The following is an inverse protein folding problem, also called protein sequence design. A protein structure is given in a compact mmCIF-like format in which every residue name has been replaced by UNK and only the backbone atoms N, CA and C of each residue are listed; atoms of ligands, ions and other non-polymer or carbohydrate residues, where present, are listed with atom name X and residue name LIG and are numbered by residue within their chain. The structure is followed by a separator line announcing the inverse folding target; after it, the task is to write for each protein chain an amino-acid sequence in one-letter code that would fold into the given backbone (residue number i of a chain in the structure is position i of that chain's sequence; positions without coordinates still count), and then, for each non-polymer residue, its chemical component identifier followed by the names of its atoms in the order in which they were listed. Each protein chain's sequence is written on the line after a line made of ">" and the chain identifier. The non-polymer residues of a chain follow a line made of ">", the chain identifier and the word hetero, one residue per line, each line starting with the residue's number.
data_IF_693219456601
#
_entry.id   IF_693219456601
#
_cell.length_a   1.000
_cell.length_b   1.000
_cell.length_c   1.000
_cell.angle_alpha   90.00
_cell.angle_beta   90.00
_cell.angle_gamma   90.00
#
_symmetry.space_group_name_H-M   'P 1'
#
loop_
_entity.id
_entity.type
_entity.pdbx_description
1 polymer ?
#
# COMPACT_ATOMS: atom_id res chain seq x y z
N UNK A 1 -23.96 -7.36 14.10
CA UNK A 1 -23.27 -6.03 14.03
C UNK A 1 -21.65 -6.01 15.06
N UNK A 2 -20.78 -5.64 14.75
CA UNK A 2 -19.66 -5.76 15.48
C UNK A 2 -19.66 -4.44 16.46
N UNK A 3 -19.11 -4.08 17.55
CA UNK A 3 -19.12 -2.84 18.73
C UNK A 3 -18.22 -1.90 17.25
N UNK A 4 -18.67 -0.53 16.75
CA UNK A 4 -18.05 0.34 16.04
C UNK A 4 -17.10 0.80 16.85
N UNK A 5 -17.20 0.36 18.15
CA UNK A 5 -15.53 1.02 19.69
C UNK A 5 -14.44 0.39 18.98
N UNK A 6 -14.80 -0.97 19.07
CA UNK A 6 -13.92 -2.40 18.59
C UNK A 6 -12.85 -2.34 16.88
N UNK A 7 -13.86 -1.87 15.68
CA UNK A 7 -13.48 -1.10 14.49
C UNK A 7 -12.53 -0.10 14.70
N UNK A 8 -12.77 1.00 15.54
CA UNK A 8 -12.15 2.35 15.69
C UNK A 8 -10.99 2.46 16.94
N UNK A 9 -10.89 1.31 17.91
CA UNK A 9 -9.62 1.01 18.72
C UNK A 9 -8.82 0.02 17.96
N UNK A 10 -9.15 -0.72 16.69
CA UNK A 10 -8.17 -1.37 16.25
C UNK A 10 -7.13 -0.44 15.34
N UNK A 11 -8.08 0.42 14.62
CA UNK A 11 -7.19 1.47 13.56
C UNK A 11 -6.35 2.27 14.68
N UNK A 12 -6.83 2.46 15.76
CA UNK A 12 -6.06 3.65 16.62
C UNK A 12 -4.80 2.87 17.35
N UNK A 13 -4.90 1.75 17.48
CA UNK A 13 -3.56 0.77 18.03
C UNK A 13 -2.81 0.15 16.52
N UNK A 14 -3.24 -0.18 15.32
CA UNK A 14 -2.63 -0.60 14.53
C UNK A 14 -1.66 0.04 13.42
N UNK A 15 -2.40 1.44 13.83
CA UNK A 15 -1.67 2.89 12.63
C UNK A 15 -0.46 2.93 13.31
N UNK A 16 -0.18 3.50 14.27
CA UNK A 16 0.61 3.61 15.40
C UNK A 16 2.17 2.64 15.58
N UNK A 17 1.48 1.25 15.35
CA UNK A 17 2.04 -0.15 15.09
C UNK A 17 2.89 0.06 13.77
N UNK A 18 1.89 0.42 13.23
CA UNK A 18 2.96 0.10 11.14
C UNK A 18 3.96 1.39 10.91
N UNK A 19 3.57 2.71 11.68
CA UNK A 19 4.47 3.45 11.50
C UNK A 19 5.71 3.26 12.73
N UNK A 20 5.50 2.96 13.36
CA UNK A 20 6.66 2.33 14.37
C UNK A 20 7.44 1.17 13.28
N UNK A 21 6.86 0.05 12.91
CA UNK A 21 7.50 -1.18 12.02
C UNK A 21 8.23 -0.31 11.19
N UNK A 22 7.80 0.68 10.18
CA UNK A 22 8.08 1.30 9.18
C UNK A 22 9.62 2.19 9.54
N UNK A 23 9.18 3.00 11.00
CA UNK A 23 10.19 3.44 11.34
C UNK A 23 11.53 2.70 12.01
N UNK A 24 11.53 1.81 12.36
CA UNK A 24 11.95 1.12 12.86
C UNK A 24 13.06 0.04 11.83
N UNK A 25 12.22 -0.53 10.92
CA UNK A 25 12.86 -1.11 9.54
C UNK A 25 13.86 0.03 8.89
N UNK A 26 13.46 1.18 8.74
CA UNK A 26 13.93 1.92 8.09
C UNK A 26 15.71 2.46 8.60
N UNK A 27 15.46 2.60 9.99
CA UNK A 27 16.84 3.12 10.77
C UNK A 27 17.60 2.39 10.74
N UNK A 28 16.89 0.59 10.75
CA UNK A 28 17.69 -0.25 10.87
C UNK A 28 17.92 -1.41 9.44
N UNK A 29 17.78 -0.82 8.62
CA UNK A 29 17.68 -1.45 7.27
C UNK A 29 18.58 -1.87 6.90
N UNK A 30 20.37 -0.85 7.32
CA UNK A 30 21.41 -0.80 6.60
C UNK A 30 22.12 -2.03 7.87
N UNK A 31 21.95 -2.38 8.82
CA UNK A 31 22.22 -3.28 9.76
C UNK A 31 21.66 -4.50 9.28
N UNK A 32 20.17 -4.89 8.91
CA UNK A 32 19.42 -6.23 9.14
C UNK A 32 19.95 -7.55 8.79
N UNK A 33 20.55 -8.13 9.32
CA UNK A 33 21.01 -9.48 9.71
C UNK A 33 19.47 -10.14 9.36
N UNK A 34 20.13 -11.48 8.77
CA UNK A 34 19.42 -12.37 8.42
C UNK A 34 18.10 -12.78 9.66
N UNK A 35 18.46 -12.85 11.06
CA UNK A 35 17.62 -13.21 11.92
C UNK A 35 16.07 -11.90 11.87
N UNK A 36 16.53 -10.17 11.96
CA UNK A 36 15.37 -9.19 11.84
C UNK A 36 14.66 -9.27 10.74
N UNK A 37 15.63 -10.10 9.43
CA UNK A 37 14.56 -9.50 8.11
C UNK A 37 13.88 -11.33 8.37
N UNK A 38 13.92 -12.06 8.84
CA UNK A 38 13.09 -13.25 8.79
C UNK A 38 12.11 -13.09 9.98
N UNK A 39 12.47 -12.51 11.18
CA UNK A 39 11.54 -11.92 12.06
C UNK A 39 10.22 -11.07 11.26
N UNK A 40 10.93 -10.18 10.63
CA UNK A 40 10.25 -9.20 10.08
C UNK A 40 8.97 -10.03 9.07
N UNK A 41 9.55 -10.74 8.12
CA UNK A 41 9.16 -11.68 7.23
C UNK A 41 7.98 -12.30 7.82
N UNK A 42 7.92 -13.07 9.12
CA UNK A 42 7.01 -13.90 9.79
C UNK A 42 6.03 -13.19 10.32
N UNK A 43 6.51 -12.04 11.17
CA UNK A 43 5.20 -11.47 11.55
C UNK A 43 4.24 -10.54 10.41
N UNK A 44 5.08 -10.15 9.66
CA UNK A 44 3.26 -9.27 8.67
C UNK A 44 3.41 -10.28 7.63
N UNK A 45 3.84 -11.91 7.36
CA UNK A 45 3.30 -12.89 6.91
C UNK A 45 2.28 -13.26 8.05
N UNK A 46 2.57 -13.50 8.34
CA UNK A 46 1.61 -14.18 9.58
C UNK A 46 0.22 -12.99 10.10
N UNK A 47 0.45 -12.03 10.15
CA UNK A 47 -0.31 -10.69 10.16
C UNK A 47 -1.40 -11.05 9.42
N UNK A 48 -1.23 -10.86 8.16
CA UNK A 48 -1.79 -10.47 6.52
C UNK A 48 -2.50 -11.63 6.54
N UNK A 49 -1.73 -12.99 6.48
CA UNK A 49 -2.31 -14.29 5.88
C UNK A 49 -3.67 -14.45 7.26
N UNK A 50 -3.71 -14.29 8.25
CA UNK A 50 -4.80 -14.09 9.82
C UNK A 50 -5.59 -13.45 9.10
N UNK A 51 -5.77 -12.43 8.75
CA UNK A 51 -6.67 -10.79 8.66
C UNK A 51 -7.17 -11.82 7.25
N UNK A 52 -6.89 -11.97 6.31
CA UNK A 52 -7.37 -12.68 5.17
C UNK A 52 -8.24 -14.06 5.55
N UNK A 53 -7.83 -14.92 6.11
CA UNK A 53 -8.30 -15.96 6.50
C UNK A 53 -9.62 -15.39 7.66
N UNK A 54 -10.07 -14.70 8.18
CA UNK A 54 -10.76 -14.16 9.28
C UNK A 54 -11.61 -13.55 8.21
N UNK A 55 -11.46 -12.46 7.25
CA UNK A 55 -12.24 -11.76 6.15
C UNK A 55 -12.83 -12.69 5.68
N UNK A 56 -12.59 -13.59 4.86
CA UNK A 56 -12.64 -14.64 4.03
C UNK A 56 -13.83 -15.67 4.42
N UNK A 57 -13.24 -16.24 5.80
CA UNK A 57 -14.35 -16.90 6.73
C UNK A 57 -15.64 -16.44 7.09
N UNK A 58 -15.80 -14.75 7.11
CA UNK A 58 -16.66 -13.59 7.80
C UNK A 58 -17.65 -13.75 6.50
N UNK A 59 -17.25 -13.81 5.34
CA UNK A 59 -17.65 -12.79 3.76
C UNK A 59 -18.22 -14.38 2.88
N UNK A 60 -17.88 -15.39 3.36
CA UNK A 60 -18.20 -16.72 2.74
C UNK A 60 -19.51 -17.18 3.57
N UNK A 61 -19.93 -18.09 3.12
CA UNK A 61 -20.75 -19.29 3.21
C UNK A 61 -20.61 -19.95 4.48
N UNK A 62 -21.26 -20.32 5.49
CA UNK A 62 -20.53 -21.31 6.20
C UNK A 62 -20.79 -22.97 6.23
N UNK A 63 -19.83 -23.33 4.81
CA UNK A 63 -20.23 -24.51 4.95
C UNK A 63 -18.85 -25.38 4.87
N UNK A 64 -18.77 -26.69 5.14
CA UNK A 64 -17.60 -27.36 5.60
C UNK A 64 -16.64 -26.72 4.39
N UNK A 65 -16.41 -26.48 3.53
CA UNK A 65 -15.92 -26.27 2.25
C UNK A 65 -14.96 -24.76 2.57
N UNK A 66 -16.03 -24.01 2.09
CA UNK A 66 -15.32 -22.40 2.86
C UNK A 66 -14.65 -22.20 3.98
N UNK A 67 -15.21 -23.18 5.30
CA UNK A 67 -14.42 -23.04 6.52
C UNK A 67 -13.03 -23.67 6.30
N UNK A 68 -12.84 -25.15 5.43
CA UNK A 68 -11.28 -25.34 5.44
C UNK A 68 -10.47 -24.36 4.30
N UNK A 69 -11.23 -23.78 3.81
CA UNK A 69 -10.81 -22.88 2.63
C UNK A 69 -10.26 -22.12 3.82
N UNK A 70 -10.80 -20.97 4.02
CA UNK A 70 -10.48 -19.92 5.07
C UNK A 70 -9.33 -20.26 5.93
N UNK A 71 -9.00 -21.75 6.94
CA UNK A 71 -7.89 -21.88 7.28
C UNK A 71 -6.53 -21.69 6.95
N UNK A 72 -7.35 -23.21 5.13
CA UNK A 72 -6.01 -23.13 4.02
C UNK A 72 -5.30 -21.70 3.83
N UNK A 73 -5.97 -20.61 3.32
CA UNK A 73 -5.27 -19.24 3.03
C UNK A 73 -4.07 -18.89 4.10
N UNK A 74 -4.69 -19.07 5.18
CA UNK A 74 -3.74 -18.34 6.35
C UNK A 74 -2.71 -19.73 6.41
N UNK A 75 -2.85 -21.31 6.02
CA UNK A 75 -1.42 -21.96 6.08
C UNK A 75 -0.76 -21.95 4.86
N UNK A 76 -0.88 -21.80 3.85
CA UNK A 76 -0.31 -21.53 2.67
C UNK A 76 0.81 -20.80 2.22
N UNK A 77 -0.10 -19.19 2.54
CA UNK A 77 0.85 -18.46 2.59
C UNK A 77 1.85 -18.61 3.48
N UNK A 78 1.56 -18.64 5.16
CA UNK A 78 2.88 -18.70 6.11
C UNK A 78 4.04 -20.02 5.41
N UNK A 79 3.71 -20.95 5.02
CA UNK A 79 4.40 -22.38 4.90
C UNK A 79 5.11 -21.41 3.55
N UNK A 80 4.72 -20.64 2.28
CA UNK A 80 5.33 -19.88 1.44
C UNK A 80 6.72 -19.24 1.95
N UNK A 81 6.39 -18.85 2.82
CA UNK A 81 7.17 -17.49 3.35
C UNK A 81 8.14 -18.30 4.42
N UNK A 82 8.02 -19.35 5.02
CA UNK A 82 8.85 -20.43 5.48
C UNK A 82 9.69 -20.70 4.66
N UNK A 83 9.09 -20.94 3.54
CA UNK A 83 10.23 -21.83 2.61
C UNK A 83 11.20 -21.03 1.61
N UNK A 84 10.64 -19.70 1.83
CA UNK A 84 11.41 -18.01 1.19
C UNK A 84 12.08 -18.04 2.00
N UNK A 85 12.15 -18.02 3.27
CA UNK A 85 13.30 -17.71 4.63
C UNK A 85 14.05 -18.90 4.25
N UNK A 86 14.29 -20.03 4.50
CA UNK A 86 14.49 -21.32 4.49
C UNK A 86 15.79 -21.11 3.07
N UNK A 87 15.09 -20.79 1.55
CA UNK A 87 15.34 -20.78 0.69
C UNK A 87 16.94 -19.51 0.90
N UNK A 88 16.46 -18.92 1.36
CA UNK A 88 17.68 -17.86 1.76
C UNK A 88 18.39 -18.24 2.85
N UNK A 89 18.22 -19.08 3.90
CA UNK A 89 19.11 -19.22 4.53
C UNK A 89 20.08 -20.28 4.04
N UNK A 90 19.82 -20.70 3.47
CA UNK A 90 20.46 -21.79 2.37
C UNK A 90 21.79 -21.42 1.61
N UNK A 91 21.36 -20.16 0.68
CA UNK A 91 21.43 -19.81 -0.58
C UNK A 91 22.23 -18.56 -0.01
N UNK A 92 22.92 -18.38 1.40
CA UNK A 92 23.23 -17.52 2.21
C UNK A 92 24.92 -16.32 1.41
N UNK A 93 24.53 -16.22 -0.05
CA UNK A 93 25.75 -14.92 -0.29
C UNK A 93 25.06 -13.68 -0.52
N UNK A 94 23.81 -13.63 -0.71
CA UNK A 94 23.25 -12.25 -0.92
C UNK A 94 23.19 -11.59 0.52
N UNK A 95 23.53 -9.84 0.06
CA UNK A 95 23.27 -8.80 1.03
C UNK A 95 21.25 -8.73 1.12
N UNK A 96 21.16 -8.31 2.54
CA UNK A 96 19.68 -8.54 2.73
C UNK A 96 19.16 -6.79 2.54
N UNK A 97 20.45 -6.08 2.59
CA UNK A 97 20.35 -4.62 2.10
C UNK A 97 19.84 -4.62 0.51
N UNK A 98 19.30 -5.42 -0.20
CA UNK A 98 19.16 -5.46 -1.57
C UNK A 98 17.70 -4.27 -1.70
N UNK A 99 17.77 -4.22 -3.06
CA UNK A 99 16.62 -3.79 -3.70
C UNK A 99 15.20 -4.58 -3.55
N UNK A 100 15.29 -5.68 -3.65
CA UNK A 100 14.36 -6.53 -4.25
C UNK A 100 13.80 -6.97 -2.28
N UNK A 101 14.66 -6.57 -1.23
CA UNK A 101 14.36 -6.78 -0.07
C UNK A 101 13.44 -5.47 0.49
N UNK A 102 13.20 -4.27 0.07
CA UNK A 102 12.65 -3.46 0.05
C UNK A 102 11.28 -3.83 -0.73
N UNK A 103 11.25 -3.86 -1.92
CA UNK A 103 10.41 -4.55 -2.79
C UNK A 103 9.42 -4.88 -2.07
N UNK A 104 10.00 -5.94 -1.48
CA UNK A 104 9.69 -7.46 -0.78
C UNK A 104 9.01 -6.66 0.37
N UNK A 105 9.26 -6.24 1.39
CA UNK A 105 9.20 -5.21 3.01
C UNK A 105 7.94 -5.18 2.34
N UNK A 106 7.93 -3.47 1.42
CA UNK A 106 6.92 -2.74 1.16
C UNK A 106 5.99 -3.38 0.52
N UNK A 107 5.91 -4.52 -0.52
CA UNK A 107 4.62 -5.25 -0.67
C UNK A 107 4.09 -6.00 0.75
N UNK A 108 4.90 -6.78 1.64
CA UNK A 108 3.85 -7.34 2.55
C UNK A 108 3.57 -5.84 3.58
N UNK A 109 4.02 -4.84 4.00
CA UNK A 109 3.21 -3.77 4.60
C UNK A 109 2.14 -3.36 4.10
N UNK A 110 2.25 -3.42 2.54
CA UNK A 110 0.49 -2.73 1.59
C UNK A 110 -0.44 -4.10 1.56
N UNK A 111 0.20 -5.12 1.88
CA UNK A 111 -0.51 -6.28 1.75
C UNK A 111 -1.35 -6.03 3.23
N UNK A 112 -0.55 -6.12 4.53
CA UNK A 112 -1.22 -5.88 5.90
C UNK A 112 -2.28 -5.21 5.80
N UNK A 113 -1.89 -3.93 5.26
CA UNK A 113 -2.94 -2.42 5.34
C UNK A 113 -4.39 -2.86 4.06
N UNK A 114 -4.33 -3.77 3.26
CA UNK A 114 -5.54 -3.80 2.47
C UNK A 114 -5.80 -5.26 3.33
N UNK A 115 -5.31 -6.12 3.67
CA UNK A 115 -6.28 -6.99 4.61
C UNK A 115 -6.40 -6.56 5.85
N UNK A 116 -6.31 -5.49 6.74
CA UNK A 116 -6.88 -4.85 7.43
C UNK A 116 -7.87 -4.14 7.04
N UNK A 117 -8.27 -3.37 5.87
CA UNK A 117 -9.28 -2.77 5.95
C UNK A 117 -10.58 -3.75 5.28
N UNK A 118 -10.18 -4.65 4.36
CA UNK A 118 -10.92 -5.54 4.18
C UNK A 118 -11.80 -6.23 5.27
N UNK A 119 -10.64 -6.66 6.28
CA UNK A 119 -11.69 -7.08 7.43
C UNK A 119 -12.12 -6.29 8.23
N UNK A 120 -11.82 -4.83 8.38
CA UNK A 120 -12.59 -4.12 9.34
C UNK A 120 -14.23 -3.42 8.81
N UNK A 121 -13.94 -3.65 7.15
CA UNK A 121 -15.18 -3.11 6.16
C UNK A 121 -16.03 -4.16 6.39
N UNK A 122 -16.06 -5.37 6.78
CA UNK A 122 -16.64 -6.84 6.54
C UNK A 122 -17.58 -6.66 7.90
N UNK A 123 -16.63 -5.75 9.13
CA UNK A 123 -17.19 -6.05 10.34
C UNK A 123 -18.13 -5.12 10.32
N UNK A 124 -17.77 -3.59 9.54
CA UNK A 124 -19.16 -2.97 9.81
C UNK A 124 -20.87 -3.18 9.40
N UNK A 125 -20.95 -4.53 8.91
CA UNK A 125 -22.19 -4.96 8.45
C UNK A 125 -22.76 -4.77 7.56
N UNK A 126 -22.27 -3.28 6.15
CA UNK A 126 -22.89 -2.91 5.32
C UNK A 126 -22.14 -4.28 3.98
N UNK A 127 -23.50 -4.36 3.87
CA UNK A 127 -23.70 -5.54 2.81
C UNK A 127 -23.26 -4.71 1.21
N UNK A 128 -22.29 -6.00 0.61
CA UNK A 128 -22.16 -5.79 -0.59
C UNK A 128 -22.56 -6.31 -1.80
N UNK A 129 -23.47 -5.51 -2.85
CA UNK A 129 -24.32 -6.22 -3.22
C UNK A 129 -23.50 -6.61 -4.91
N UNK A 130 -23.22 -8.16 -4.66
CA UNK A 130 -22.49 -8.74 -5.67
C UNK A 130 -22.42 -9.80 -5.32
N UNK A 131 -21.97 -11.22 -6.53
CA UNK A 131 -22.69 -12.79 -6.30
C UNK A 131 -21.48 -13.58 -6.91
N UNK A 132 -21.37 -14.43 -6.21
CA UNK A 132 -19.76 -15.31 -7.11
C UNK A 132 -18.51 -14.53 -6.68
N UNK A 133 -17.71 -14.99 -7.93
CA UNK A 133 -16.18 -14.09 -7.15
C UNK A 133 -16.13 -13.05 -7.65
N UNK A 134 -17.39 -11.99 -8.32
CA UNK A 134 -17.51 -10.83 -8.14
C UNK A 134 -17.93 -9.98 -6.85
N UNK A 135 -18.04 -10.93 -6.14
CA UNK A 135 -18.23 -10.46 -4.54
C UNK A 135 -17.46 -9.86 -4.05
N UNK A 136 -15.59 -10.71 -3.61
CA UNK A 136 -14.66 -10.28 -3.63
C UNK A 136 -13.92 -9.31 -3.80
N UNK A 137 -13.88 -8.73 -5.56
CA UNK A 137 -13.63 -7.72 -6.18
C UNK A 137 -14.22 -6.58 -5.54
N UNK A 138 -15.67 -6.70 -5.47
CA UNK A 138 -16.98 -5.53 -5.17
C UNK A 138 -16.15 -5.30 -3.59
N UNK A 139 -16.04 -6.11 -2.52
CA UNK A 139 -15.26 -6.12 -1.30
C UNK A 139 -14.38 -4.98 -1.13
N UNK A 140 -13.42 -5.68 -1.96
CA UNK A 140 -11.55 -5.25 -2.64
C UNK A 140 -12.19 -3.79 -2.67
N UNK A 141 -12.98 -3.28 -3.98
CA UNK A 141 -13.02 -2.11 -4.04
C UNK A 141 -13.47 -1.01 -3.29
N UNK A 142 -15.13 -1.19 -2.51
CA UNK A 142 -15.75 -0.71 -1.59
C UNK A 142 -14.61 -0.74 -0.41
N UNK A 143 -13.67 -1.62 -0.13
CA UNK A 143 -13.11 -1.70 1.65
C UNK A 143 -11.95 -0.74 1.24
N UNK A 144 -11.19 -0.54 -0.12
CA UNK A 144 -9.91 0.37 -0.31
C UNK A 144 -10.62 1.28 -0.50
N UNK A 145 -11.26 1.90 -1.07
CA UNK A 145 -12.03 3.28 -1.33
C UNK A 145 -12.97 3.78 0.16
N UNK A 146 -12.70 3.15 1.38
CA UNK A 146 -13.41 3.26 2.44
C UNK A 146 -12.54 3.94 3.52
N UNK A 147 -13.40 4.75 4.81
CA UNK A 147 -13.05 5.84 5.39
C UNK A 147 -11.78 5.06 6.52
N UNK A 148 -12.28 3.66 6.65
CA UNK A 148 -11.35 2.78 7.56
C UNK A 148 -9.83 2.38 6.60
N UNK A 149 -9.49 2.34 5.20
CA UNK A 149 -8.38 2.39 5.11
C UNK A 149 -7.87 4.00 4.91
N UNK A 150 -8.87 4.55 4.17
CA UNK A 150 -8.10 5.77 3.63
C UNK A 150 -7.36 7.13 5.21
N UNK A 151 -8.10 6.55 6.27
CA UNK A 151 -7.51 7.66 7.46
C UNK A 151 -6.56 6.76 8.20
N UNK A 152 -6.01 5.44 8.44
CA UNK A 152 -4.69 5.13 8.90
C UNK A 152 -3.66 5.72 8.34
N UNK A 153 -4.06 5.57 6.34
CA UNK A 153 -3.26 5.24 5.83
C UNK A 153 -2.69 7.13 5.51
N UNK A 154 -3.52 8.15 5.43
CA UNK A 154 -3.20 9.54 5.12
C UNK A 154 -2.46 9.92 6.57
N UNK A 155 -2.68 8.83 7.36
CA UNK A 155 -2.10 9.68 8.79
C UNK A 155 -0.57 9.61 8.99
N UNK A 156 -0.53 7.77 8.18
CA UNK A 156 0.54 7.31 8.07
C UNK A 156 1.78 8.42 7.19
N UNK A 157 1.22 8.81 6.02
CA UNK A 157 1.85 9.60 4.83
C UNK A 157 2.22 10.77 5.86
N UNK A 158 1.38 11.29 6.20
CA UNK A 158 1.06 12.70 6.67
C UNK A 158 2.54 12.69 7.74
N UNK A 159 2.31 11.63 8.80
CA UNK A 159 3.82 11.62 9.64
C UNK A 159 5.36 11.27 9.06
N UNK A 160 5.03 10.23 8.21
CA UNK A 160 6.69 10.51 7.34
C UNK A 160 6.79 11.53 6.74
N UNK A 161 6.17 12.48 6.14
CA UNK A 161 5.85 13.80 4.99
C UNK A 161 6.63 14.64 6.26
N UNK A 162 6.24 14.98 7.36
CA UNK A 162 6.29 15.86 7.95
C UNK A 162 7.62 15.43 9.42
N UNK A 163 8.02 14.18 9.24
CA UNK A 163 8.97 14.14 10.47
C UNK A 163 9.95 13.20 9.78
N UNK A 164 10.28 12.75 8.63
CA UNK A 164 11.00 11.74 8.20
C UNK A 164 11.62 11.91 6.82
N UNK A 165 10.95 12.49 5.96
CA UNK A 165 11.70 12.25 4.40
C UNK A 165 11.98 13.87 4.15
N UNK A 166 13.37 13.44 4.03
CA UNK A 166 14.31 15.36 3.66
C UNK A 166 13.62 15.89 2.48
N UNK A 167 13.77 17.58 2.16
CA UNK A 167 13.23 18.26 1.16
C UNK A 167 14.34 17.53 0.62
N UNK A 168 13.44 17.09 -1.57
CA UNK A 168 14.37 16.50 -1.81
C UNK A 168 13.10 16.07 -2.90
N UNK A 169 13.35 15.27 -4.00
CA UNK A 169 12.50 14.24 -5.15
C UNK A 169 11.38 13.93 -4.35
N UNK A 170 11.71 12.76 -3.37
CA UNK A 170 11.39 11.82 -2.30
C UNK A 170 10.18 12.73 -1.35
N UNK A 171 10.18 13.65 -0.98
CA UNK A 171 9.65 14.46 -0.31
C UNK A 171 7.99 14.47 -1.11
N UNK A 172 8.38 15.84 -2.48
CA UNK A 172 7.85 15.83 -3.42
C UNK A 172 6.99 14.81 -3.93
N UNK A 173 7.50 13.68 -4.28
CA UNK A 173 6.72 12.44 -4.59
C UNK A 173 5.89 12.22 -3.84
N UNK A 174 6.31 11.61 -2.92
CA UNK A 174 4.88 11.35 -1.30
C UNK A 174 4.27 11.95 -1.38
N UNK A 175 4.74 13.89 -1.02
CA UNK A 175 3.21 14.94 -1.05
C UNK A 175 2.46 14.77 -2.33
N UNK A 176 3.02 14.97 -3.50
CA UNK A 176 1.75 14.44 -4.88
C UNK A 176 1.17 13.28 -4.82
N UNK A 177 1.75 12.29 -4.14
CA UNK A 177 0.69 10.77 -4.10
C UNK A 177 -0.09 11.14 -3.00
N UNK A 178 0.21 11.80 -1.57
CA UNK A 178 -0.62 12.43 -0.22
C UNK A 178 -1.96 13.03 -1.08
N UNK A 179 -1.50 14.31 -2.09
CA UNK A 179 -2.85 14.95 -2.39
C UNK A 179 -3.59 14.58 -3.48
N UNK A 180 -2.66 13.38 -3.85
CA UNK A 180 -3.96 12.37 -4.80
C UNK A 180 -5.19 11.52 -3.86
N UNK A 181 -4.45 11.28 -2.66
CA UNK A 181 -5.18 10.71 -1.74
C UNK A 181 -6.28 10.84 -0.90
N UNK A 182 -5.47 12.58 -0.30
CA UNK A 182 -6.90 13.36 1.03
C UNK A 182 -8.10 13.47 0.36
N UNK A 183 -8.33 13.64 -1.11
CA UNK A 183 -9.99 13.83 -1.62
C UNK A 183 -10.35 12.63 -2.22
N UNK A 184 -10.50 11.53 -1.76
CA UNK A 184 -10.92 10.32 -2.51
C UNK A 184 -12.71 10.42 -2.57
N UNK A 185 -13.06 10.40 -4.05
CA UNK A 185 -14.75 10.57 -4.27
C UNK A 185 -15.32 9.56 -3.48
N UNK A 186 -14.80 8.40 -3.57
CA UNK A 186 -15.06 7.19 -3.40
C UNK A 186 -15.93 7.10 -1.58
N UNK A 187 -15.09 8.07 -0.67
CA UNK A 187 -15.43 8.33 0.55
C UNK A 187 -16.96 8.84 0.72
N UNK A 188 -17.42 9.79 -0.44
CA UNK A 188 -18.63 10.26 -0.60
C UNK A 188 -20.22 9.59 -0.77
N UNK A 189 -19.51 8.04 -0.97
CA UNK A 189 -20.70 7.60 -1.19
C UNK A 189 -21.60 7.37 -2.03
N UNK A 190 -22.80 7.27 -2.07
CA UNK A 190 -23.55 7.30 -3.23
C UNK A 190 -24.49 9.08 -2.74
N UNK A 191 -23.97 9.42 -3.85
CA UNK A 191 -24.82 10.63 -4.56
C UNK A 191 -24.09 12.40 -4.93
N UNK A 192 -24.94 13.79 -4.62
CA UNK A 192 -24.48 15.09 -4.64
C UNK A 192 -22.98 15.18 -4.58
N UNK A 193 -22.72 14.67 -3.12
CA UNK A 193 -21.35 14.81 -2.82
C UNK A 193 -20.16 14.41 -3.56
N UNK A 194 -20.58 13.09 -4.08
CA UNK A 194 -19.26 12.44 -4.92
C UNK A 194 -19.25 13.63 -6.00
N UNK A 195 -19.90 14.22 -6.69
CA UNK A 195 -19.46 15.22 -7.62
C UNK A 195 -18.58 16.14 -7.17
N UNK A 196 -18.54 16.71 -6.12
CA UNK A 196 -17.67 17.50 -5.07
C UNK A 196 -16.87 16.89 -4.88
N UNK A 197 -16.49 15.98 -4.39
CA UNK A 197 -15.06 15.57 -4.25
C UNK A 197 -14.29 14.73 -5.49
N UNK A 198 -15.31 14.63 -6.56
CA UNK A 198 -14.67 14.10 -7.91
C UNK A 198 -13.82 15.97 -7.94
N UNK A 199 -14.75 16.56 -8.19
CA UNK A 199 -13.77 18.03 -8.79
C UNK A 199 -12.85 18.49 -7.86
N UNK A 200 -12.74 18.06 -6.27
CA UNK A 200 -11.62 18.25 -5.50
C UNK A 200 -10.57 17.81 -5.88
N UNK A 201 -10.67 16.17 -5.98
CA UNK A 201 -9.47 15.44 -6.41
C UNK A 201 -9.07 15.52 -7.86
N UNK A 202 -9.98 16.30 -8.80
CA UNK A 202 -9.40 16.63 -10.30
C UNK A 202 -8.88 17.68 -9.94
N UNK A 203 -8.52 18.99 -8.78
CA UNK A 203 -7.70 20.11 -8.91
C UNK A 203 -7.00 19.29 -7.84
N UNK A 204 -6.55 18.36 -7.36
CA UNK A 204 -5.78 18.07 -6.51
C UNK A 204 -4.79 17.51 -7.19
N UNK A 205 -4.95 16.43 -7.96
CA UNK A 205 -4.66 15.66 -9.63
C UNK A 205 -3.32 16.98 -10.41
N UNK A 206 -4.25 17.58 -10.62
CA UNK A 206 -3.36 19.06 -11.13
C UNK A 206 -2.62 19.49 -10.24
N UNK A 207 -2.73 19.88 -9.42
CA UNK A 207 -1.58 20.16 -8.67
C UNK A 207 -0.63 18.95 -7.78
N UNK A 208 -0.60 18.13 -7.77
CA UNK A 208 0.20 16.96 -8.19
C UNK A 208 0.98 16.62 -9.23
N UNK A 209 0.57 16.87 -10.31
CA UNK A 209 1.28 16.58 -11.30
C UNK A 209 1.95 17.91 -11.83
N UNK A 210 1.19 19.10 -11.42
CA UNK A 210 2.19 20.55 -11.81
C UNK A 210 3.69 20.81 -10.98
N UNK A 211 3.51 20.46 -9.41
CA UNK A 211 4.47 20.32 -8.04
C UNK A 211 5.64 19.26 -8.56
N UNK A 212 5.06 18.13 -9.08
CA UNK A 212 6.28 16.98 -9.19
C UNK A 212 7.08 17.32 -10.83
N UNK A 213 6.15 18.04 -11.76
CA UNK A 213 6.82 18.16 -12.96
C UNK A 213 7.55 19.54 -12.88
N UNK A 214 6.97 20.78 -12.07
CA UNK A 214 8.18 21.28 -12.06
C UNK A 214 9.68 20.92 -10.86
N UNK A 215 9.27 20.30 -10.43
CA UNK A 215 10.58 20.14 -10.11
C UNK A 215 11.43 19.26 -10.77
N UNK A 216 10.65 18.13 -11.24
CA UNK A 216 11.73 17.37 -12.46
C UNK A 216 12.01 18.38 -13.68
N UNK A 217 11.51 19.18 -14.20
CA UNK A 217 11.71 20.19 -15.29
C UNK A 217 12.88 20.91 -14.52
N UNK A 218 13.41 21.60 -13.77
CA UNK A 218 14.25 22.25 -12.99
C UNK A 218 15.60 21.46 -12.55
N UNK A 219 15.02 20.40 -12.30
CA UNK A 219 16.56 19.55 -12.01
C UNK A 219 16.52 18.10 -12.86
N UNK A 220 15.96 18.69 -14.13
CA UNK A 220 16.50 17.31 -15.17
C UNK A 220 17.58 16.36 -15.39
N UNK A 221 18.97 17.51 -14.98
CA UNK A 221 19.92 17.14 -15.48
C UNK A 221 20.90 16.24 -14.64
N UNK A 222 20.13 16.10 -12.70
CA UNK A 222 20.42 16.04 -11.94
C UNK A 222 19.69 14.79 -11.26
N UNK A 223 18.79 14.33 -11.91
CA UNK A 223 17.78 13.02 -11.42
C UNK A 223 18.68 11.82 -11.76
N UNK A 224 19.01 10.73 -11.20
CA UNK A 224 19.10 9.74 -11.26
C UNK A 224 18.03 8.76 -12.04
N UNK A 225 18.87 7.69 -12.30
CA UNK A 225 18.04 6.60 -12.72
C UNK A 225 16.49 6.23 -12.39
N UNK A 226 16.89 5.65 -10.83
CA UNK A 226 15.70 5.44 -10.13
C UNK A 226 14.81 6.41 -9.92
N UNK A 227 14.96 7.50 -9.96
CA UNK A 227 14.09 8.97 -9.42
C UNK A 227 13.44 9.00 -10.95
N UNK A 228 13.97 8.50 -12.13
CA UNK A 228 13.36 8.27 -13.84
C UNK A 228 12.30 7.51 -13.19
N UNK A 229 12.57 6.39 -13.16
CA UNK A 229 11.86 5.43 -12.87
C UNK A 229 10.25 5.31 -11.98
N UNK A 230 10.64 5.92 -11.24
CA UNK A 230 9.62 6.19 -10.06
C UNK A 230 8.66 7.49 -10.54
N UNK A 231 8.87 8.38 -11.26
CA UNK A 231 8.28 9.02 -12.48
C UNK A 231 7.70 8.75 -13.17
N UNK A 232 7.90 7.55 -14.13
CA UNK A 232 7.32 6.97 -15.17
C UNK A 232 6.40 5.88 -14.23
N UNK A 233 6.45 5.72 -13.16
CA UNK A 233 5.55 4.73 -12.22
C UNK A 233 4.51 5.66 -11.58
N UNK A 234 4.84 7.08 -11.29
CA UNK A 234 3.98 7.90 -11.01
C UNK A 234 2.76 8.43 -12.13
N UNK A 235 3.22 8.62 -13.36
CA UNK A 235 2.40 8.45 -14.55
C UNK A 235 1.33 7.31 -14.49
N UNK A 236 1.96 5.95 -14.66
CA UNK A 236 0.99 5.17 -14.77
C UNK A 236 -0.49 4.94 -13.81
N UNK A 237 0.11 5.27 -12.57
CA UNK A 237 -0.65 6.15 -11.17
C UNK A 237 -1.98 6.89 -11.40
N UNK A 238 -1.18 7.81 -12.38
CA UNK A 238 -1.77 8.83 -12.22
C UNK A 238 -3.00 8.25 -13.16
N UNK A 239 -2.73 8.07 -14.61
CA UNK A 239 -3.48 7.16 -15.36
C UNK A 239 -4.69 6.39 -14.82
N UNK A 240 -4.04 5.35 -14.22
CA UNK A 240 -4.97 4.52 -13.59
C UNK A 240 -5.78 5.14 -12.64
N UNK A 241 -5.71 6.23 -12.02
CA UNK A 241 -6.71 6.72 -11.28
C UNK A 241 -7.94 7.80 -11.73
N UNK A 242 -6.86 8.65 -12.83
CA UNK A 242 -7.78 9.08 -13.74
C UNK A 242 -8.74 7.88 -14.38
N UNK A 243 -8.48 7.02 -14.96
CA UNK A 243 -9.57 5.96 -15.34
C UNK A 243 -10.71 4.97 -14.05
N UNK A 244 -9.93 4.83 -12.96
CA UNK A 244 -10.66 4.69 -11.82
C UNK A 244 -11.95 5.85 -11.04
N UNK A 245 -11.78 6.69 -11.83
CA UNK A 245 -12.48 7.74 -11.28
C UNK A 245 -13.46 8.33 -12.88
N UNK A 246 -13.17 7.86 -13.79
CA UNK A 246 -14.32 8.55 -14.88
C UNK A 246 -15.24 7.27 -14.96
N UNK A 247 -14.74 5.86 -14.78
CA UNK A 247 -15.51 4.28 -15.34
C UNK A 247 -16.89 4.61 -14.40
N UNK A 248 -16.97 4.83 -13.00
CA UNK A 248 -18.01 4.99 -11.99
C UNK A 248 -18.75 6.28 -13.11
N UNK A 249 -18.84 7.10 -13.29
CA UNK A 249 -18.92 8.36 -14.01
C UNK A 249 -20.12 8.15 -15.28
N UNK A 250 -19.39 7.13 -16.25
CA UNK A 250 -19.72 6.85 -17.43
C UNK A 250 -20.27 5.54 -17.64
N UNK A 251 -19.67 4.20 -16.77
CA UNK A 251 -20.20 3.19 -16.66
C UNK A 251 -20.77 3.11 -15.17
N UNK A 252 -22.05 2.64 -14.86
CA UNK A 252 -22.80 2.46 -13.38
C UNK A 252 -22.65 0.81 -13.32
N UNK A 253 -21.91 0.72 -12.37
CA UNK A 253 -21.95 -0.25 -12.11
C UNK A 253 -21.91 -0.67 -10.25
N UNK A 254 -22.30 -1.40 -9.38
CA UNK A 254 -22.47 -1.83 -8.40
C UNK A 254 -21.51 -1.05 -7.57
N UNK A 255 -21.44 -0.30 -6.77
CA UNK A 255 -20.56 0.50 -6.22
C UNK A 255 -19.04 0.24 -6.46
N UNK A 256 -19.12 -0.98 -5.01
CA UNK A 256 -17.66 -1.46 -4.87
C UNK A 256 -17.11 -1.87 -6.44
N UNK A 257 -17.75 -2.99 -7.22
CA UNK A 257 -17.53 -2.57 -8.41
C UNK A 257 -16.17 -1.53 -9.47
N UNK A 258 -16.91 -0.25 -9.65
CA UNK A 258 -17.32 0.87 -10.17
C UNK A 258 -15.20 1.24 -9.74
N UNK A 259 -15.40 1.68 -8.03
CA UNK A 259 -14.37 1.96 -7.67
C UNK A 259 -13.34 0.44 -7.71
N UNK A 260 -13.37 -0.02 -8.35
CA UNK A 260 -12.10 -1.59 -8.37
C UNK A 260 -10.85 -0.96 -9.03
N UNK A 261 -11.20 -0.14 -10.21
CA UNK A 261 -9.79 0.36 -10.66
C UNK A 261 -9.39 1.59 -9.83
N UNK A 262 -9.75 2.46 -9.10
CA UNK A 262 -9.45 3.55 -8.50
C UNK A 262 -8.71 2.51 -7.03
N UNK A 263 -9.16 1.76 -6.71
CA UNK A 263 -8.83 0.95 -5.25
C UNK A 263 -7.24 0.12 -5.35
N UNK A 264 -7.30 -0.27 -7.13
CA UNK A 264 -5.89 -0.41 -7.41
C UNK A 264 -5.11 0.14 -7.82
N UNK A 265 -5.07 1.27 -7.92
CA UNK A 265 -4.56 3.13 -7.93
C UNK A 265 -3.88 2.80 -6.61
N UNK A 266 -4.76 2.96 -6.09
CA UNK A 266 -4.59 3.72 -4.37
C UNK A 266 -3.03 2.31 -3.68
N UNK A 267 -3.84 1.33 -3.97
CA UNK A 267 -2.52 0.39 -3.60
C UNK A 267 -1.60 0.06 -4.42
N UNK A 268 -1.37 0.61 -5.43
CA UNK A 268 -0.28 0.44 -6.11
C UNK A 268 0.42 1.93 -5.82
N UNK A 269 0.10 3.34 -5.20
CA UNK A 269 0.21 4.18 -4.87
C UNK A 269 0.51 4.41 -3.90
N UNK A 270 0.51 3.24 -2.35
CA UNK A 270 0.77 3.50 -1.38
C UNK A 270 2.20 2.03 -1.73
N UNK A 271 1.51 1.73 -2.33
CA UNK A 271 3.09 0.45 -2.49
C UNK A 271 4.45 1.03 -3.02
N UNK A 272 4.07 2.11 -3.78
CA UNK A 272 5.20 2.98 -3.76
C UNK A 272 5.62 3.71 -3.16
N UNK A 273 4.89 4.45 -2.50
CA UNK A 273 4.96 5.91 -1.44
C UNK A 273 5.79 4.79 -0.16
N UNK A 274 5.70 3.44 0.29
CA UNK A 274 6.34 2.60 1.49
C UNK A 274 7.62 2.35 0.99
N UNK A 275 7.89 2.33 -0.42
CA UNK A 275 8.81 1.76 -1.42
C UNK A 275 10.18 3.31 -1.68
N UNK A 276 9.44 4.01 -1.58
CA UNK A 276 10.23 5.02 -1.88
C UNK A 276 10.47 5.71 0.07
N UNK A 277 9.80 5.77 1.23
CA UNK A 277 9.98 6.10 2.24
C UNK A 277 11.19 4.96 2.60
N UNK A 278 11.29 3.80 2.34
CA UNK A 278 12.44 2.96 2.90
C UNK A 278 13.28 2.92 2.19
N UNK A 279 13.29 4.33 1.56
CA UNK A 279 14.49 3.95 0.77
C UNK A 279 15.51 3.31 0.17
N UNK A 280 14.07 3.10 -1.65
CA UNK A 280 14.74 2.36 -2.55
C UNK A 280 15.94 2.86 -3.93
N UNK A 281 15.40 4.20 -3.50
CA UNK A 281 16.88 5.04 -4.32
C UNK A 281 17.91 5.23 -3.92
N UNK A 282 18.30 5.60 -2.62
CA UNK A 282 19.63 5.44 -2.11
C UNK A 282 20.31 4.00 -1.80
N UNK A 283 19.50 2.99 -2.03
CA UNK A 283 19.98 1.41 -1.85
C UNK A 283 20.24 1.44 -3.65
N UNK A 284 19.67 1.88 -4.75
CA UNK A 284 20.01 1.72 -6.26
C UNK A 284 21.43 2.33 -6.38
N UNK A 285 21.20 3.11 -5.76
CA UNK A 285 22.36 4.21 -6.05
C UNK A 285 23.74 2.93 -5.78
N UNK A 286 23.75 3.02 -4.42
CA UNK A 286 25.02 2.44 -3.60
C UNK A 286 25.23 0.70 -4.36
N UNK A 287 24.24 0.21 -4.46
CA UNK A 287 24.14 -1.24 -5.20
C UNK A 287 24.93 -0.93 -7.08
N UNK A 288 24.61 -0.12 -7.40
CA UNK A 288 25.58 0.47 -8.64
C UNK A 288 26.67 0.85 -8.70
N UNK A 289 27.13 1.72 -7.63
CA UNK A 289 28.36 1.70 -7.09
C UNK A 289 29.51 0.72 -6.75
N UNK A 290 28.82 -0.09 -6.17
CA UNK A 290 29.48 -1.72 -5.60
C UNK A 290 29.57 -2.42 -6.19
N UNK A 291 29.01 -2.59 -7.38
CA UNK A 291 28.47 -3.46 -8.34
C UNK A 291 29.58 -3.11 -9.19
N UNK A 292 30.00 -1.95 -9.38
CA UNK A 292 31.32 -0.91 -10.25
C UNK A 292 32.75 -0.80 -9.54
N UNK A 293 32.78 -1.69 -8.21
CA UNK A 293 34.03 -1.18 -7.62
C UNK A 293 34.07 0.28 -7.55
N UNK A 294 33.62 1.02 -7.00
CA UNK A 294 33.94 2.47 -7.07
C UNK A 294 33.70 2.55 -4.94
N UNK A 295 34.37 3.07 -4.43
CA UNK A 295 34.21 3.05 -2.66
C UNK A 295 33.40 3.67 -2.49
N UNK A 296 32.66 3.11 -1.56
CA UNK A 296 31.67 3.97 -1.46
C UNK A 296 31.78 5.03 -0.38
N UNK A 297 31.38 6.46 -0.59
CA UNK A 297 31.82 7.65 0.32
C UNK A 297 30.36 7.60 1.41
N UNK A 298 30.73 7.65 2.26
CA UNK A 298 29.68 7.49 3.37
C UNK A 298 28.95 9.06 3.33
#
# INVERSE_FOLDING_TARGET
>A
MYSPLLIVLTEVVMTPLIVWIIDYTRKNMGQLGFRPYAISIVILVMMGSMLDAFFYYIVSPKDFFDTVLSATIGMVLMTAALVYIFWIAVNAKKSYTSPMSVIGISGLITWNEVSMALLLFSLTGVHVSARGGLLYVAYFGRSVTYYLFLAPMLVEMLYFLAFRLSPGFQRRFSLSVFLMQVADPALAGPGKFVTIMLAAYAVLMVVSIYLLLSFVYKNRNSLTSGERQFMSLFFAIFALSAIGIVEPVVVSHPFGLSWAALAVAMIVSMFIYFTNVLDLAKISTVSEAVGKGQPSVL
#
